data_IF_827248471990
#
_entry.id   IF_827248471990
#
_cell.length_a   1.000
_cell.length_b   1.000
_cell.length_c   1.000
_cell.angle_alpha   90.00
_cell.angle_beta   90.00
_cell.angle_gamma   90.00
#
_symmetry.space_group_name_H-M   'P 1'
#
loop_
_entity.id
_entity.type
_entity.pdbx_description
1 polymer ?
#
# COMPACT_ATOMS: atom_id res chain seq x y z
N UNK A 1 -11.60 -10.37 84.61
CA UNK A 1 -12.33 -8.89 83.66
C UNK A 1 -11.84 -8.87 81.89
N UNK A 2 -12.89 -9.02 80.94
CA UNK A 2 -12.94 -9.17 79.66
C UNK A 2 -12.98 -7.90 78.90
N UNK A 3 -11.44 -7.96 78.17
CA UNK A 3 -11.66 -6.80 76.47
C UNK A 3 -11.88 -7.80 75.59
N UNK A 4 -13.51 -7.39 75.32
CA UNK A 4 -13.50 -8.21 73.58
C UNK A 4 -12.97 -7.46 72.78
N UNK A 5 -11.87 -8.02 72.13
CA UNK A 5 -11.84 -7.79 70.44
C UNK A 5 -12.47 -7.45 69.91
N UNK A 6 -12.79 -6.29 69.35
CA UNK A 6 -13.81 -6.07 68.36
C UNK A 6 -12.78 -5.84 66.95
N UNK A 7 -12.92 -7.52 66.25
CA UNK A 7 -12.67 -7.72 64.59
C UNK A 7 -12.93 -6.57 64.11
N UNK A 8 -12.64 -5.36 63.43
CA UNK A 8 -13.42 -4.94 62.46
C UNK A 8 -13.05 -5.78 60.91
N UNK A 9 -14.28 -5.99 60.51
CA UNK A 9 -14.13 -6.95 59.23
C UNK A 9 -14.13 -5.73 58.25
N UNK A 10 -13.16 -5.00 58.01
CA UNK A 10 -13.65 -4.46 56.16
C UNK A 10 -13.22 -4.80 55.36
N UNK A 11 -14.98 -5.31 55.02
CA UNK A 11 -15.30 -5.60 54.05
C UNK A 11 -14.79 -4.13 53.13
N UNK A 12 -14.11 -4.38 52.16
CA UNK A 12 -13.83 -3.78 50.96
C UNK A 12 -15.01 -4.00 49.56
N UNK A 13 -16.30 -3.56 49.98
CA UNK A 13 -17.00 -3.61 48.90
C UNK A 13 -15.93 -3.15 47.58
N UNK A 14 -15.59 -4.32 46.88
CA UNK A 14 -15.15 -4.12 45.46
C UNK A 14 -16.73 -3.11 44.59
N UNK A 15 -16.39 -2.11 44.82
CA UNK A 15 -17.75 -1.52 43.52
C UNK A 15 -16.91 -2.06 42.38
N UNK A 16 -17.83 -2.75 41.75
CA UNK A 16 -18.27 -3.68 40.51
C UNK A 16 -18.57 -2.20 39.60
N UNK A 17 -17.94 -2.23 39.01
CA UNK A 17 -17.36 -0.48 37.69
C UNK A 17 -18.47 -1.34 37.20
N UNK A 18 -20.01 -1.62 36.79
CA UNK A 18 -20.45 -1.82 36.09
C UNK A 18 -20.52 -0.67 34.21
N UNK A 19 -19.80 -0.57 33.71
CA UNK A 19 -19.75 -0.26 32.41
C UNK A 19 -20.19 -0.63 31.10
N UNK A 20 -21.13 -0.32 30.43
CA UNK A 20 -21.23 -1.20 29.54
C UNK A 20 -19.97 -1.56 28.63
N UNK A 21 -18.88 -0.95 28.77
CA UNK A 21 -17.86 -1.51 27.65
C UNK A 21 -16.80 -1.99 28.81
N UNK A 22 -17.13 -2.81 29.78
CA UNK A 22 -16.11 -3.16 31.06
C UNK A 22 -15.42 -4.20 30.05
N UNK A 23 -16.19 -5.13 29.40
CA UNK A 23 -15.46 -6.16 28.93
C UNK A 23 -14.60 -6.37 27.67
N UNK A 24 -14.47 -4.86 27.06
CA UNK A 24 -13.42 -4.52 25.95
C UNK A 24 -11.95 -4.62 26.52
N UNK A 25 -11.65 -5.11 25.87
CA UNK A 25 -9.72 -5.57 25.55
C UNK A 25 -9.42 -4.40 24.96
N UNK A 26 -8.46 -3.60 25.10
CA UNK A 26 -7.68 -2.73 24.53
C UNK A 26 -7.01 -3.77 23.19
N UNK A 27 -7.26 -3.18 21.97
CA UNK A 27 -6.53 -3.61 20.99
C UNK A 27 -4.84 -3.64 20.49
N UNK A 28 -5.10 -4.30 19.84
CA UNK A 28 -3.25 -4.53 19.69
C UNK A 28 -2.95 -3.07 18.99
N UNK A 29 -1.63 -2.43 19.09
CA UNK A 29 -1.42 -1.00 19.11
C UNK A 29 -1.10 -1.54 17.33
N UNK A 30 -1.14 -0.40 16.16
CA UNK A 30 -0.60 -0.94 14.93
C UNK A 30 0.79 -0.31 14.56
N UNK A 31 1.64 -1.54 13.96
CA UNK A 31 2.71 -1.67 14.19
C UNK A 31 3.69 -0.63 13.77
N UNK A 32 2.48 -0.03 12.38
CA UNK A 32 3.54 1.47 11.72
C UNK A 32 3.03 2.38 12.56
N UNK A 33 1.85 2.76 12.99
CA UNK A 33 1.17 4.20 13.56
C UNK A 33 1.93 4.52 15.20
N UNK A 34 2.02 2.63 15.93
CA UNK A 34 2.89 2.79 17.15
C UNK A 34 4.39 3.47 16.96
N UNK A 35 5.03 2.41 15.97
CA UNK A 35 6.19 3.33 15.54
C UNK A 35 6.72 5.01 15.57
N UNK A 36 5.78 4.87 14.98
CA UNK A 36 5.75 6.92 14.62
C UNK A 36 5.61 7.59 16.04
N UNK A 37 4.48 6.99 17.18
CA UNK A 37 4.44 8.10 18.52
C UNK A 37 5.79 7.30 19.08
N UNK A 38 6.03 6.22 18.89
CA UNK A 38 7.79 6.17 19.96
C UNK A 38 8.71 7.32 19.21
N UNK A 39 8.72 7.38 18.03
CA UNK A 39 9.52 8.20 17.16
C UNK A 39 9.88 9.73 17.30
N UNK A 40 8.62 9.84 17.90
CA UNK A 40 7.66 11.45 18.65
C UNK A 40 8.65 11.85 20.02
N UNK A 41 8.53 10.51 20.81
CA UNK A 41 8.96 11.10 22.15
C UNK A 41 10.37 10.53 21.98
N UNK A 42 10.82 9.96 20.72
CA UNK A 42 12.39 9.64 21.01
C UNK A 42 13.41 11.29 21.30
N UNK A 43 14.59 11.41 21.92
CA UNK A 43 15.10 12.24 22.34
C UNK A 43 16.80 12.21 21.38
N UNK A 44 17.00 11.40 20.99
CA UNK A 44 18.23 10.99 20.61
C UNK A 44 18.71 12.12 19.59
N UNK A 45 20.06 12.69 19.15
CA UNK A 45 19.76 13.66 18.55
C UNK A 45 19.68 13.61 16.78
N UNK A 46 20.45 12.06 16.85
CA UNK A 46 20.54 11.29 14.95
C UNK A 46 19.04 9.99 14.94
N UNK A 47 18.54 10.66 15.70
CA UNK A 47 16.92 9.22 15.44
C UNK A 47 16.76 9.94 14.09
N UNK A 48 16.40 8.30 13.73
CA UNK A 48 16.10 8.51 12.01
C UNK A 48 14.23 7.32 12.23
N UNK A 49 13.52 7.83 11.21
CA UNK A 49 12.10 6.90 11.03
C UNK A 49 12.45 6.36 9.68
N UNK A 50 12.79 5.27 9.62
CA UNK A 50 12.33 4.11 8.46
C UNK A 50 11.03 3.38 8.25
N UNK A 51 10.21 3.29 8.83
CA UNK A 51 9.33 2.45 9.03
C UNK A 51 7.89 3.39 8.71
N UNK A 52 8.18 5.10 8.46
CA UNK A 52 6.72 5.33 7.74
C UNK A 52 6.80 5.24 6.07
N UNK A 53 5.45 4.95 5.52
CA UNK A 53 5.38 4.71 3.94
C UNK A 53 5.09 6.17 3.43
N UNK A 54 5.72 6.76 3.74
CA UNK A 54 5.55 8.32 3.06
C UNK A 54 6.96 9.27 2.27
N UNK A 55 7.19 9.99 1.80
CA UNK A 55 7.90 10.32 0.90
C UNK A 55 8.22 11.58 1.62
N UNK A 56 9.99 11.57 1.70
CA UNK A 56 10.58 12.69 2.75
C UNK A 56 11.49 13.22 1.24
N UNK A 57 11.57 14.98 1.74
CA UNK A 57 12.80 15.18 0.50
C UNK A 57 14.18 15.06 1.38
N UNK A 58 15.12 15.45 0.44
CA UNK A 58 17.16 15.02 1.19
C UNK A 58 16.72 15.83 2.50
N UNK A 59 16.06 16.92 2.84
CA UNK A 59 16.46 17.43 4.18
C UNK A 59 14.74 16.82 5.46
N UNK A 60 14.70 15.85 4.92
CA UNK A 60 13.68 14.57 6.07
C UNK A 60 12.26 15.05 6.19
N UNK A 61 11.83 16.21 5.27
CA UNK A 61 10.60 17.46 5.31
C UNK A 61 9.54 16.26 4.54
N UNK A 62 8.19 16.44 4.03
CA UNK A 62 7.05 15.86 3.68
C UNK A 62 7.28 17.08 2.35
N UNK A 63 7.76 16.21 0.89
CA UNK A 63 7.58 17.12 -0.13
C UNK A 63 6.26 17.53 -0.88
N UNK A 64 5.66 18.17 -1.17
CA UNK A 64 4.68 18.59 -2.09
C UNK A 64 5.11 19.18 -3.21
N UNK A 65 4.20 18.66 -4.27
CA UNK A 65 4.60 18.95 -5.43
C UNK A 65 4.00 19.95 -6.05
N UNK A 66 4.96 20.57 -7.02
CA UNK A 66 4.54 22.03 -7.44
C UNK A 66 3.20 21.66 -8.10
N UNK A 67 2.47 20.51 -9.11
CA UNK A 67 1.46 20.65 -9.67
C UNK A 67 0.52 20.76 -8.37
N UNK A 68 0.85 19.83 -7.66
CA UNK A 68 -0.39 19.80 -6.48
C UNK A 68 -0.76 21.44 -5.73
N UNK A 69 0.53 22.29 -5.66
CA UNK A 69 0.26 23.63 -5.38
C UNK A 69 -0.30 24.37 -6.44
N UNK A 70 -0.29 24.00 -7.38
CA UNK A 70 -0.79 24.82 -8.81
C UNK A 70 -2.77 24.16 -8.79
N UNK A 71 -2.88 23.09 -8.74
CA UNK A 71 -4.18 22.34 -8.76
C UNK A 71 -5.06 23.37 -7.21
N UNK A 72 -4.43 23.15 -6.64
CA UNK A 72 -4.93 23.64 -5.22
C UNK A 72 -5.25 25.18 -5.63
N UNK A 73 -4.20 26.23 -5.70
CA UNK A 73 -4.33 26.97 -6.39
C UNK A 73 -5.78 27.11 -7.54
N UNK A 74 -5.76 26.68 -8.09
CA UNK A 74 -6.82 26.96 -9.52
C UNK A 74 -7.70 26.38 -8.75
N UNK A 75 -7.88 25.46 -7.72
CA UNK A 75 -9.30 25.18 -6.88
C UNK A 75 -10.04 26.69 -6.16
N UNK A 76 -8.67 27.38 -5.70
CA UNK A 76 -9.10 28.35 -5.01
C UNK A 76 -9.83 29.52 -5.96
N UNK A 77 -8.80 29.64 -6.86
CA UNK A 77 -9.26 30.67 -7.95
C UNK A 77 -10.60 30.98 -8.70
N UNK A 78 -10.75 29.72 -9.28
CA UNK A 78 -12.38 29.35 -10.16
C UNK A 78 -13.59 28.78 -8.84
N UNK A 79 -13.35 29.51 -7.92
CA UNK A 79 -14.33 29.09 -6.94
C UNK A 79 -15.01 27.98 -6.86
N UNK A 80 -14.36 26.83 -6.73
CA UNK A 80 -14.68 25.31 -6.49
C UNK A 80 -15.38 25.02 -4.89
N UNK A 81 -16.68 24.97 -5.31
CA UNK A 81 -17.40 24.94 -4.71
C UNK A 81 -17.38 23.67 -3.43
N UNK A 82 -18.44 23.19 -2.20
CA UNK A 82 -18.39 22.15 -1.21
C UNK A 82 -19.17 21.68 -1.71
N UNK A 83 -20.00 21.21 -2.85
CA UNK A 83 -21.24 20.60 -2.77
C UNK A 83 -20.72 18.87 -2.60
N UNK A 84 -21.63 18.27 -2.31
CA UNK A 84 -21.71 16.18 -2.03
C UNK A 84 -20.75 16.32 -3.82
N UNK A 85 -20.45 15.63 -4.29
CA UNK A 85 -20.36 14.21 -5.21
C UNK A 85 -21.29 13.48 -5.45
N UNK A 86 -21.63 12.92 -6.68
CA UNK A 86 -22.22 12.32 -6.61
C UNK A 86 -21.66 10.53 -5.43
N UNK A 87 -22.49 9.81 -5.17
CA UNK A 87 -22.34 8.55 -4.41
C UNK A 87 -21.05 8.00 -5.33
N UNK A 88 -21.04 7.54 -6.04
CA UNK A 88 -19.28 7.18 -7.32
C UNK A 88 -18.72 7.77 -7.20
N UNK A 89 -18.69 9.24 -6.71
CA UNK A 89 -17.55 10.83 -6.46
C UNK A 89 -17.60 11.09 -7.98
N UNK A 90 -16.76 11.77 -8.63
CA UNK A 90 -16.05 12.94 -9.43
C UNK A 90 -15.87 11.82 -10.41
N UNK A 91 -17.23 12.08 -11.99
CA UNK A 91 -16.70 10.96 -13.18
C UNK A 91 -15.58 11.42 -14.09
N UNK A 92 -15.11 12.45 -13.61
CA UNK A 92 -14.13 12.87 -14.78
C UNK A 92 -12.87 12.70 -14.07
N UNK A 93 -12.69 12.52 -12.80
CA UNK A 93 -11.40 12.05 -11.84
C UNK A 93 -11.42 10.30 -12.13
N UNK A 94 -12.76 9.86 -11.87
CA UNK A 94 -12.71 8.35 -12.24
C UNK A 94 -11.94 7.78 -13.69
N UNK A 95 -12.50 8.36 -14.71
CA UNK A 95 -11.92 7.99 -15.93
C UNK A 95 -10.88 8.97 -16.37
N UNK A 96 -10.36 9.33 -15.82
CA UNK A 96 -8.81 9.58 -15.39
C UNK A 96 -8.20 8.95 -14.87
N UNK A 97 -8.40 8.21 -13.79
CA UNK A 97 -7.98 7.34 -13.08
C UNK A 97 -7.75 5.96 -13.90
N UNK A 98 -8.64 5.45 -14.32
CA UNK A 98 -9.02 4.34 -15.22
C UNK A 98 -7.70 4.86 -16.73
N UNK A 99 -7.73 5.49 -17.18
CA UNK A 99 -7.01 6.00 -18.94
C UNK A 99 -5.40 5.73 -17.67
N UNK A 100 -5.31 6.27 -16.47
CA UNK A 100 -3.89 5.89 -16.30
C UNK A 100 -3.97 5.13 -16.20
N UNK A 101 -4.53 4.28 -15.60
CA UNK A 101 -3.78 2.65 -14.54
C UNK A 101 -3.97 1.79 -16.11
N UNK A 102 -5.05 1.82 -17.26
CA UNK A 102 -5.36 0.89 -18.11
C UNK A 102 -4.38 1.15 -19.50
N UNK A 103 -4.59 2.66 -19.56
CA UNK A 103 -3.57 3.04 -20.83
C UNK A 103 -5.20 3.96 -21.90
N UNK A 104 -5.29 4.80 -22.61
CA UNK A 104 -6.22 5.56 -23.64
C UNK A 104 -6.54 4.28 -24.21
N UNK A 105 -5.73 3.85 -25.04
CA UNK A 105 -5.75 2.75 -26.36
C UNK A 105 -6.48 1.18 -25.63
N UNK A 106 -6.55 1.31 -24.31
CA UNK A 106 -7.31 0.14 -23.56
C UNK A 106 -8.58 -0.25 -24.26
N UNK A 107 -8.88 -1.34 -24.50
CA UNK A 107 -10.27 -1.95 -25.05
C UNK A 107 -11.50 -1.42 -24.24
N UNK A 108 -11.35 -2.20 -23.03
CA UNK A 108 -12.25 -1.82 -21.69
C UNK A 108 -12.60 -0.18 -21.71
N UNK A 109 -11.27 0.55 -21.78
CA UNK A 109 -11.59 1.87 -21.50
C UNK A 109 -12.37 2.83 -22.62
N UNK A 110 -11.98 1.94 -24.10
CA UNK A 110 -12.75 2.42 -25.37
C UNK A 110 -14.25 2.03 -25.33
N UNK A 111 -14.62 0.79 -24.82
CA UNK A 111 -15.77 0.54 -24.68
C UNK A 111 -16.87 0.61 -23.68
N UNK A 112 -16.00 1.78 -22.73
CA UNK A 112 -16.62 1.86 -21.71
C UNK A 112 -17.22 0.78 -20.81
N UNK A 113 -16.16 -0.56 -20.46
CA UNK A 113 -16.49 -2.02 -20.10
C UNK A 113 -15.91 -1.61 -18.62
N UNK A 114 -15.56 -0.19 -17.89
CA UNK A 114 -15.04 -0.40 -16.55
C UNK A 114 -16.03 0.38 -15.28
N UNK A 115 -16.19 -0.29 -14.93
CA UNK A 115 -16.79 0.54 -13.70
C UNK A 115 -16.45 0.57 -12.27
N UNK A 116 -17.00 1.67 -12.01
CA UNK A 116 -15.57 2.66 -10.98
C UNK A 116 -16.65 3.49 -9.67
N UNK A 117 -15.50 3.47 -9.20
CA UNK A 117 -16.14 4.57 -7.74
C UNK A 117 -14.45 5.35 -7.06
N UNK A 118 -14.80 6.81 -7.17
CA UNK A 118 -13.65 7.56 -6.26
C UNK A 118 -13.77 6.35 -4.52
N UNK A 119 -12.59 6.08 -4.35
CA UNK A 119 -12.62 5.77 -2.70
C UNK A 119 -12.03 6.92 -1.90
N UNK A 120 -11.93 6.25 -0.35
CA UNK A 120 -11.33 7.05 0.64
C UNK A 120 -9.92 6.54 0.40
N UNK A 121 -8.97 6.64 -0.82
CA UNK A 121 -7.37 6.12 -1.04
C UNK A 121 -7.77 4.49 -1.45
N UNK A 122 -6.53 3.93 -1.35
CA UNK A 122 -6.53 2.18 -1.52
C UNK A 122 -7.25 1.56 -0.68
N UNK A 123 -6.81 1.47 0.87
CA UNK A 123 -7.79 1.20 1.39
C UNK A 123 -8.93 0.94 1.78
N UNK A 124 -9.81 2.42 1.44
CA UNK A 124 -11.60 2.41 0.71
C UNK A 124 -12.01 1.67 -0.34
N UNK A 125 -10.58 1.45 -1.54
CA UNK A 125 -10.71 1.12 -2.81
C UNK A 125 -11.01 -0.71 -2.21
N UNK A 126 -9.83 -1.37 -1.92
CA UNK A 126 -10.34 -2.67 -1.21
C UNK A 126 -11.59 -2.84 -0.49
N UNK A 127 -11.51 -1.97 0.33
CA UNK A 127 -13.16 -2.53 1.18
C UNK A 127 -14.45 -2.54 0.37
N UNK A 128 -14.41 -1.37 -1.04
CA UNK A 128 -15.54 -1.58 -1.69
C UNK A 128 -15.54 -3.12 -2.42
N UNK A 129 -14.20 -2.87 -3.24
CA UNK A 129 -14.10 -3.92 -4.17
C UNK A 129 -14.17 -5.53 -3.20
N UNK A 130 -13.68 -6.04 -1.88
CA UNK A 130 -14.38 -7.25 -1.37
C UNK A 130 -15.30 -7.19 -0.88
N UNK A 131 -16.08 -6.28 -0.60
CA UNK A 131 -17.21 -6.42 -0.50
C UNK A 131 -18.39 -6.36 -1.66
N UNK A 132 -18.31 -5.86 -2.67
CA UNK A 132 -18.57 -6.41 -3.47
C UNK A 132 -18.64 -7.35 -4.31
N UNK A 133 -17.01 -7.90 -4.32
CA UNK A 133 -17.33 -9.42 -4.67
C UNK A 133 -17.44 -10.69 -3.40
N UNK A 134 -17.90 -10.51 -2.26
CA UNK A 134 -18.72 -11.29 -1.51
C UNK A 134 -19.94 -10.96 -1.88
N UNK A 135 -21.07 -9.90 -1.99
CA UNK A 135 -22.30 -9.99 -2.59
C UNK A 135 -22.60 -10.66 -3.95
N UNK A 136 -21.69 -10.00 -4.64
CA UNK A 136 -21.84 -10.21 -6.48
C UNK A 136 -21.20 -11.24 -7.16
N UNK A 137 -20.08 -12.10 -6.11
CA UNK A 137 -19.33 -12.65 -7.01
C UNK A 137 -20.06 -13.90 -7.60
N UNK A 138 -19.86 -14.35 -8.90
CA UNK A 138 -21.14 -15.24 -8.74
C UNK A 138 -20.33 -16.87 -8.56
N UNK A 139 -19.14 -16.89 -7.88
CA UNK A 139 -18.34 -18.89 -7.12
C UNK A 139 -18.25 -18.08 -5.92
N UNK A 140 -19.68 -18.53 -5.46
CA UNK A 140 -19.55 -18.84 -3.77
C UNK A 140 -18.95 -19.11 -2.73
N UNK A 141 -18.24 -18.85 -2.35
CA UNK A 141 -17.01 -19.86 -1.16
C UNK A 141 -15.31 -20.13 -1.42
N UNK A 142 -15.50 -19.09 -2.05
CA UNK A 142 -13.98 -19.19 -2.65
C UNK A 142 -13.12 -17.90 -2.05
N UNK A 143 -11.68 -18.58 -1.95
CA UNK A 143 -10.99 -17.74 -0.62
C UNK A 143 -10.26 -16.60 -1.18
N UNK A 144 -9.90 -15.57 -0.95
CA UNK A 144 -9.07 -14.77 -1.35
C UNK A 144 -7.65 -15.18 -0.94
N UNK A 145 -6.82 -14.45 -2.03
CA UNK A 145 -5.16 -15.26 -2.11
C UNK A 145 -4.51 -14.00 -1.94
N UNK A 146 -3.39 -14.01 -0.49
CA UNK A 146 -2.65 -12.78 -0.66
C UNK A 146 -1.43 -12.86 -0.72
N UNK A 147 -0.17 -12.36 -1.58
CA UNK A 147 0.90 -12.72 -1.30
C UNK A 147 1.86 -12.66 0.37
N UNK A 148 2.76 -13.74 0.64
CA UNK A 148 3.32 -13.96 1.80
C UNK A 148 4.89 -13.46 1.67
N UNK A 149 4.87 -12.34 2.40
CA UNK A 149 4.30 -11.49 2.74
C UNK A 149 3.93 -10.41 2.22
N UNK A 150 2.65 -9.47 3.25
CA UNK A 150 1.77 -8.62 2.46
C UNK A 150 1.76 -7.60 3.19
N UNK A 151 1.14 -6.23 2.74
CA UNK A 151 0.82 -4.90 3.43
C UNK A 151 -0.55 -5.76 4.52
N UNK A 152 -0.47 -6.14 5.82
CA UNK A 152 -1.25 -6.47 6.85
C UNK A 152 -2.33 -5.90 6.58
N UNK A 153 -2.97 -4.67 5.98
CA UNK A 153 -5.11 -4.56 5.96
C UNK A 153 -5.37 -5.20 4.83
N UNK A 154 -4.59 -6.08 3.54
CA UNK A 154 -5.13 -7.17 2.79
C UNK A 154 -5.59 -8.09 3.48
N UNK A 155 -5.28 -8.83 4.64
CA UNK A 155 -6.08 -9.66 5.05
C UNK A 155 -7.03 -9.34 6.13
N UNK A 156 -6.70 -8.53 7.02
CA UNK A 156 -7.64 -7.50 7.85
C UNK A 156 -9.31 -6.86 7.09
N UNK A 157 -9.03 -6.56 5.55
CA UNK A 157 -10.53 -6.08 5.13
C UNK A 157 -10.95 -7.47 4.33
N UNK A 158 -10.32 -8.39 3.73
CA UNK A 158 -10.88 -9.63 3.26
C UNK A 158 -11.53 -10.15 4.13
N UNK A 159 -10.83 -10.24 5.29
CA UNK A 159 -11.66 -11.37 6.48
C UNK A 159 -13.38 -10.09 7.18
N UNK A 160 -12.67 -9.17 7.25
CA UNK A 160 -13.39 -7.76 7.29
C UNK A 160 -14.80 -7.89 6.35
N UNK A 161 -14.54 -8.11 5.25
CA UNK A 161 -15.45 -8.32 4.38
C UNK A 161 -16.32 -9.43 3.95
N UNK A 162 -15.85 -10.84 4.99
CA UNK A 162 -16.14 -12.16 5.32
C UNK A 162 -15.58 -13.10 4.60
N UNK A 163 -14.48 -12.78 3.34
CA UNK A 163 -13.82 -13.68 3.11
C UNK A 163 -12.49 -14.57 4.05
N UNK A 164 -12.68 -15.68 3.46
CA UNK A 164 -11.75 -16.31 4.23
C UNK A 164 -10.39 -15.87 3.51
N UNK A 165 -8.75 -15.90 3.90
CA UNK A 165 -8.02 -15.63 3.12
C UNK A 165 -6.89 -16.83 3.68
N UNK A 166 -5.87 -16.85 2.57
CA UNK A 166 -5.19 -17.76 2.01
C UNK A 166 -3.56 -16.81 1.61
N UNK A 167 -2.65 -17.24 2.12
CA UNK A 167 -0.93 -16.65 1.96
C UNK A 167 -1.02 -17.89 0.38
N UNK A 168 -0.47 -17.29 -0.78
CA UNK A 168 0.48 -17.13 -1.54
C UNK A 168 1.89 -17.51 -1.17
N UNK A 169 3.14 -18.10 -1.99
CA UNK A 169 4.50 -18.12 -1.74
C UNK A 169 4.68 -16.83 -2.83
N UNK A 170 5.22 -15.71 -1.89
CA UNK A 170 5.95 -14.79 -2.92
C UNK A 170 7.39 -14.34 -2.45
N UNK A 171 7.77 -14.65 -1.80
CA UNK A 171 9.30 -13.66 -1.29
C UNK A 171 9.97 -15.10 -0.61
N UNK A 172 11.29 -15.32 -1.22
CA UNK A 172 12.12 -16.02 -0.60
C UNK A 172 12.90 -16.02 0.12
N UNK A 173 13.13 -16.09 1.45
CA UNK A 173 14.12 -15.01 2.49
C UNK A 173 15.39 -15.55 2.45
N UNK A 174 16.00 -16.74 2.08
CA UNK A 174 17.25 -16.91 1.88
C UNK A 174 18.03 -16.56 0.11
N UNK A 175 17.12 -16.17 -0.92
CA UNK A 175 17.68 -15.27 -1.82
C UNK A 175 17.14 -13.88 -1.71
N UNK A 176 16.48 -13.65 -1.02
CA UNK A 176 15.93 -12.02 -0.92
C UNK A 176 15.13 -11.40 -2.22
N UNK A 177 14.79 -12.37 -2.65
CA UNK A 177 14.06 -12.25 -4.07
C UNK A 177 12.74 -13.19 -4.16
N UNK A 178 11.80 -13.55 -5.00
CA UNK A 178 10.54 -13.89 -5.66
C UNK A 178 10.72 -15.05 -5.25
N UNK A 179 10.19 -15.85 -4.76
CA UNK A 179 9.45 -17.58 -4.68
C UNK A 179 8.89 -17.60 -5.70
N UNK A 180 9.46 -17.34 -7.14
CA UNK A 180 8.20 -17.64 -8.33
C UNK A 180 7.81 -18.66 -8.54
N UNK A 181 8.92 -19.76 -8.07
CA UNK A 181 8.28 -21.40 -8.30
C UNK A 181 7.35 -21.81 -7.31
N UNK A 182 7.32 -21.49 -6.16
CA UNK A 182 6.18 -21.76 -5.06
C UNK A 182 5.06 -20.59 -5.15
N UNK A 183 5.11 -19.25 -5.74
CA UNK A 183 4.19 -18.56 -6.44
C UNK A 183 2.97 -19.44 -7.16
N UNK A 184 4.04 -20.01 -8.21
CA UNK A 184 3.05 -20.73 -9.43
C UNK A 184 2.43 -21.84 -8.62
N UNK A 185 3.23 -22.53 -8.23
CA UNK A 185 3.08 -24.06 -7.52
C UNK A 185 1.48 -23.55 -6.88
N UNK A 186 1.31 -22.56 -5.93
CA UNK A 186 0.38 -22.28 -5.00
C UNK A 186 -0.84 -21.87 -5.67
N UNK A 187 -0.29 -20.84 -6.74
CA UNK A 187 -1.34 -20.67 -7.52
C UNK A 187 -2.16 -22.03 -8.61
N UNK A 188 -1.47 -22.43 -9.35
CA UNK A 188 -1.69 -23.79 -10.08
C UNK A 188 -2.93 -24.54 -8.70
N UNK A 189 -2.40 -24.80 -7.52
CA UNK A 189 -3.21 -25.69 -6.50
C UNK A 189 -4.24 -24.89 -6.15
N UNK A 190 -5.09 -23.52 -6.39
CA UNK A 190 -6.13 -23.26 -5.88
C UNK A 190 -7.13 -23.27 -6.64
N UNK A 191 -7.92 -23.63 -6.00
CA UNK A 191 -9.31 -23.91 -6.91
C UNK A 191 -9.82 -22.97 -8.04
N UNK A 192 -10.43 -23.22 -9.16
CA UNK A 192 -10.69 -22.23 -10.21
C UNK A 192 -11.45 -21.40 -9.53
N UNK A 193 -11.66 -20.00 -10.04
CA UNK A 193 -12.53 -18.82 -9.88
C UNK A 193 -11.73 -18.49 -7.92
N UNK A 194 -10.86 -18.88 -7.79
CA UNK A 194 -10.04 -17.92 -6.49
C UNK A 194 -9.67 -16.84 -6.82
N UNK A 195 -9.31 -15.70 -5.71
CA UNK A 195 -9.47 -14.71 -6.27
C UNK A 195 -7.71 -14.18 -5.50
N UNK A 196 -7.21 -14.01 -6.68
CA UNK A 196 -5.75 -13.42 -6.23
C UNK A 196 -5.45 -12.14 -5.91
N UNK A 197 -5.20 -11.16 -5.13
CA UNK A 197 -4.58 -10.37 -4.67
C UNK A 197 -3.04 -9.85 -5.34
N UNK A 198 -2.90 -9.02 -6.09
CA UNK A 198 -1.35 -8.95 -6.84
C UNK A 198 -1.18 -7.30 -6.29
N UNK A 199 0.25 -6.86 -6.61
CA UNK A 199 0.78 -5.57 -6.44
C UNK A 199 0.62 -5.25 -7.77
N UNK A 200 0.33 -4.18 -8.43
CA UNK A 200 0.84 -3.30 -9.92
C UNK A 200 2.14 -3.67 -10.40
N UNK A 201 2.93 -3.08 -8.64
CA UNK A 201 4.08 -2.66 -9.17
C UNK A 201 4.68 -2.54 -7.16
N UNK A 202 6.04 -2.50 -7.24
CA UNK A 202 7.01 -2.20 -5.99
C UNK A 202 6.04 -2.58 -4.58
N UNK A 203 5.94 -4.14 -4.74
CA UNK A 203 5.20 -4.98 -3.91
C UNK A 203 5.71 -4.25 -2.33
N UNK A 204 4.94 -4.09 -1.71
CA UNK A 204 5.00 -4.05 -0.28
C UNK A 204 4.51 -5.37 0.78
N UNK A 205 5.70 -5.45 1.53
CA UNK A 205 6.79 -4.50 2.31
C UNK A 205 8.18 -5.18 1.56
N UNK A 206 7.90 -5.70 0.26
CA UNK A 206 9.59 -6.64 -0.26
C UNK A 206 10.53 -5.91 -1.20
N UNK A 207 9.32 -5.04 -2.04
CA UNK A 207 9.81 -4.08 -2.89
C UNK A 207 10.07 -5.18 -4.43
N UNK A 208 10.10 -6.33 -4.30
CA UNK A 208 10.67 -7.48 -5.28
C UNK A 208 8.96 -7.39 -6.35
N UNK A 209 9.76 -7.41 -7.50
CA UNK A 209 8.42 -7.95 -8.43
C UNK A 209 8.68 -8.94 -9.45
N UNK A 210 7.53 -9.24 -10.32
CA UNK A 210 8.27 -10.48 -11.35
C UNK A 210 8.64 -9.71 -12.22
N UNK A 211 9.49 -9.69 -13.29
CA UNK A 211 9.69 -10.00 -14.57
C UNK A 211 8.73 -9.89 -15.46
N UNK A 212 8.80 -9.57 -16.98
CA UNK A 212 7.56 -9.15 -17.42
C UNK A 212 7.71 -11.02 -18.08
N UNK A 213 8.60 -11.67 -18.37
CA UNK A 213 8.81 -12.96 -18.47
C UNK A 213 7.59 -13.80 -17.64
N UNK A 214 8.20 -13.35 -16.14
CA UNK A 214 7.21 -14.01 -15.13
C UNK A 214 5.37 -13.61 -15.26
N UNK A 215 5.42 -12.68 -15.29
CA UNK A 215 4.37 -11.70 -15.25
C UNK A 215 3.17 -12.90 -16.84
N UNK A 216 4.27 -13.10 -17.55
CA UNK A 216 3.49 -13.59 -18.86
C UNK A 216 3.27 -15.23 -18.28
N UNK A 217 4.10 -15.79 -17.46
CA UNK A 217 3.72 -17.49 -17.13
C UNK A 217 2.48 -16.84 -16.22
N UNK A 218 2.49 -16.07 -15.07
CA UNK A 218 1.46 -16.26 -14.15
C UNK A 218 -0.14 -15.46 -14.93
N UNK A 219 -0.33 -15.04 -16.19
CA UNK A 219 -0.88 -14.62 -17.14
C UNK A 219 -1.72 -15.97 -17.27
N UNK A 220 -0.65 -16.84 -18.05
CA UNK A 220 -1.23 -18.18 -18.08
C UNK A 220 -2.06 -19.08 -17.20
N UNK A 221 -1.52 -19.04 -16.15
CA UNK A 221 -1.92 -20.21 -14.97
C UNK A 221 -3.28 -19.24 -14.94
N UNK A 222 -3.25 -17.86 -14.79
CA UNK A 222 -4.78 -17.01 -14.08
C UNK A 222 -5.52 -17.73 -15.46
N UNK A 223 -5.56 -17.87 -16.30
CA UNK A 223 -6.11 -18.17 -18.24
C UNK A 223 -6.51 -19.78 -17.56
N UNK A 224 -5.54 -20.65 -17.52
CA UNK A 224 -5.91 -22.16 -17.00
C UNK A 224 -6.95 -22.69 -16.30
N UNK A 225 -6.78 -21.38 -14.95
CA UNK A 225 -7.45 -21.70 -13.63
C UNK A 225 -8.72 -21.06 -13.48
N UNK A 226 -8.85 -20.09 -14.74
CA UNK A 226 -9.93 -19.61 -14.29
C UNK A 226 -9.96 -18.19 -12.89
N UNK A 227 -8.68 -17.71 -12.45
CA UNK A 227 -8.27 -16.62 -11.63
C UNK A 227 -9.17 -15.60 -11.59
N UNK A 228 -9.78 -15.18 -10.51
CA UNK A 228 -10.15 -14.04 -10.48
C UNK A 228 -8.87 -12.47 -10.15
N UNK A 229 -8.65 -11.34 -10.43
CA UNK A 229 -7.31 -10.84 -10.39
C UNK A 229 -7.39 -9.63 -9.65
N UNK A 230 -7.52 -8.94 -8.40
CA UNK A 230 -7.23 -8.04 -7.66
C UNK A 230 -5.94 -7.02 -8.10
N UNK A 231 -5.87 -6.13 -8.49
CA UNK A 231 -4.55 -4.87 -8.55
C UNK A 231 -4.29 -4.40 -7.75
N UNK A 232 -3.78 -4.24 -6.53
CA UNK A 232 -3.44 -2.93 -6.06
C UNK A 232 -2.61 -1.93 -6.27
N UNK A 233 -2.65 -0.80 -7.02
CA UNK A 233 -1.80 -0.04 -7.12
C UNK A 233 -1.66 1.54 -6.70
N UNK A 234 -0.80 1.31 -5.88
CA UNK A 234 -0.51 2.69 -4.75
C UNK A 234 0.53 3.51 -5.26
N UNK A 235 1.41 2.74 -5.93
CA UNK A 235 3.42 3.46 -7.10
C UNK A 235 3.42 3.49 -8.01
N UNK A 236 2.03 3.42 -8.73
CA UNK A 236 2.64 3.48 -10.57
C UNK A 236 3.01 5.21 -10.70
N UNK A 237 4.33 4.81 -11.35
CA UNK A 237 4.83 6.21 -11.75
C UNK A 237 6.16 6.51 -10.40
N UNK A 238 5.60 5.69 -9.30
CA UNK A 238 6.31 6.55 -8.43
C UNK A 238 7.81 5.17 -8.02
N UNK A 239 7.60 3.85 -8.60
CA UNK A 239 8.21 2.88 -8.26
C UNK A 239 9.24 3.07 -9.62
N UNK A 240 8.98 2.98 -10.80
CA UNK A 240 10.49 3.04 -11.56
C UNK A 240 10.58 4.96 -12.02
N UNK A 241 10.12 5.78 -11.51
CA UNK A 241 9.36 6.50 -12.83
C UNK A 241 9.07 7.21 -13.83
N UNK A 242 8.84 5.91 -14.38
CA UNK A 242 7.64 6.11 -15.71
C UNK A 242 6.19 4.65 -15.56
N UNK A 243 5.63 5.43 -15.61
CA UNK A 243 4.16 5.24 -15.86
C UNK A 243 3.75 4.03 -16.14
N UNK A 244 4.07 3.82 -17.94
CA UNK A 244 3.97 2.92 -18.42
C UNK A 244 4.77 1.58 -18.03
N UNK A 245 6.04 1.10 -17.34
CA UNK A 245 6.34 0.41 -16.93
C UNK A 245 6.08 0.04 -15.44
N UNK A 246 5.67 0.95 -14.41
CA UNK A 246 4.63 0.38 -13.19
C UNK A 246 3.24 -0.14 -13.67
N UNK A 247 2.68 -0.16 -14.90
CA UNK A 247 1.91 -0.52 -14.95
C UNK A 247 1.69 -1.56 -15.80
N UNK A 248 2.88 -2.27 -16.04
CA UNK A 248 3.09 -3.48 -17.05
C UNK A 248 1.98 -4.58 -17.04
N UNK A 249 2.14 -5.16 -15.49
CA UNK A 249 1.20 -6.42 -15.03
C UNK A 249 -0.15 -6.18 -15.25
N UNK A 250 -0.83 -5.07 -14.67
CA UNK A 250 -2.06 -4.45 -14.75
C UNK A 250 -2.27 -4.28 -16.48
N UNK A 251 -2.31 -3.63 -17.59
CA UNK A 251 -1.70 -3.61 -19.07
C UNK A 251 -1.55 -5.09 -19.48
N UNK A 252 -0.75 -5.77 -19.41
CA UNK A 252 -1.17 -7.37 -20.11
C UNK A 252 -2.08 -8.15 -19.45
N UNK A 253 -2.61 -8.13 -18.28
CA UNK A 253 -3.45 -8.98 -18.17
C UNK A 253 -4.82 -8.46 -18.43
N UNK A 254 -5.45 -6.88 -18.78
CA UNK A 254 -6.34 -6.28 -19.29
C UNK A 254 -6.46 -7.00 -21.13
N UNK A 255 -5.76 -7.06 -21.70
CA UNK A 255 -5.33 -7.95 -22.72
C UNK A 255 -5.87 -8.88 -23.20
N UNK A 256 -5.84 -9.96 -21.82
CA UNK A 256 -6.40 -11.37 -21.94
C UNK A 256 -7.33 -11.73 -20.88
N UNK A 257 -7.93 -11.21 -20.14
CA UNK A 257 -9.21 -11.44 -19.46
C UNK A 257 -9.51 -10.38 -18.83
N UNK A 258 -11.39 -9.91 -18.40
CA UNK A 258 -11.92 -9.29 -17.90
C UNK A 258 -12.08 -9.83 -16.41
N UNK A 259 -11.15 -11.22 -16.14
CA UNK A 259 -11.52 -11.22 -14.33
C UNK A 259 -11.04 -10.12 -13.64
N UNK A 260 -10.89 -9.06 -13.60
CA UNK A 260 -9.74 -7.70 -13.23
C UNK A 260 -10.42 -6.93 -12.43
N UNK A 261 -9.99 -6.58 -11.25
CA UNK A 261 -10.49 -5.71 -9.88
C UNK A 261 -9.58 -4.87 -10.30
N UNK A 262 -9.43 -3.50 -9.64
CA UNK A 262 -7.97 -2.34 -9.63
C UNK A 262 -8.65 -1.74 -8.35
N UNK A 263 -7.80 -1.89 -7.75
CA UNK A 263 -7.80 -0.84 -6.10
C UNK A 263 -6.49 0.48 -6.11
N UNK A 264 -6.95 1.49 -6.72
CA UNK A 264 -5.84 3.20 -6.97
C UNK A 264 -5.70 3.27 -5.72
N UNK A 265 -4.64 4.24 -5.55
CA UNK A 265 -4.53 4.98 -4.08
C UNK A 265 -3.37 6.37 -4.94
N UNK A 266 -4.30 7.27 -4.62
CA UNK A 266 -2.99 8.58 -5.01
C UNK A 266 -2.22 9.13 -3.99
N UNK A 267 -2.28 8.38 -2.96
CA UNK A 267 -1.58 9.03 -1.75
C UNK A 267 -0.22 9.07 -1.86
N UNK A 268 0.40 8.34 -2.51
CA UNK A 268 2.13 8.23 -2.57
C UNK A 268 2.30 9.06 -4.03
N UNK A 269 1.76 8.76 -4.90
CA UNK A 269 2.69 9.19 -6.27
C UNK A 269 1.89 10.70 -6.81
N UNK A 270 0.80 11.45 -6.10
CA UNK A 270 0.52 12.61 -5.94
C UNK A 270 1.58 13.37 -4.58
N UNK A 271 1.89 12.63 -3.54
CA UNK A 271 1.97 13.05 -2.28
C UNK A 271 0.91 13.66 -1.78
N UNK A 272 -0.30 13.75 -1.61
CA UNK A 272 -1.67 14.07 -1.24
C UNK A 272 -1.87 13.14 0.09
N UNK A 273 -1.30 12.68 0.78
CA UNK A 273 -1.51 11.30 1.49
C UNK A 273 -2.90 11.33 3.10
N UNK A 274 -2.74 12.93 3.07
CA UNK A 274 -3.85 13.28 3.91
C UNK A 274 -5.32 13.38 3.46
N UNK A 275 -5.22 13.94 1.92
CA UNK A 275 -6.96 13.64 1.21
C UNK A 275 -7.20 12.68 0.49
N UNK A 276 -6.64 11.55 1.12
CA UNK A 276 -7.70 9.85 0.70
C UNK A 276 -8.04 10.07 -0.81
N UNK A 277 -7.71 10.49 -1.53
CA UNK A 277 -8.07 9.98 -2.83
C UNK A 277 -7.81 8.85 -3.10
N UNK A 278 -8.24 7.76 -3.87
CA UNK A 278 -8.14 6.90 -4.45
C UNK A 278 -9.95 6.49 -5.40
N UNK A 279 -9.20 4.94 -6.32
CA UNK A 279 -10.43 4.59 -7.18
C UNK A 279 -10.53 3.13 -7.19
N UNK A 280 -11.38 2.51 -7.30
CA UNK A 280 -12.06 1.29 -7.25
C UNK A 280 -12.63 0.99 -8.77
N UNK A 281 -12.15 -0.13 -9.48
CA UNK A 281 -12.06 -0.34 -10.82
C UNK A 281 -12.94 -1.60 -10.75
N UNK A 282 -13.85 -2.00 -11.70
CA UNK A 282 -13.87 -3.32 -11.84
C UNK A 282 -14.23 -3.50 -13.53
N UNK A 283 -13.76 -4.44 -14.14
CA UNK A 283 -13.60 -4.62 -15.64
C UNK A 283 -14.85 -5.50 -15.62
N UNK A 284 -15.43 -4.82 -16.71
CA UNK A 284 -16.82 -6.18 -17.38
C UNK A 284 -17.01 -6.90 -18.41
N UNK A 285 -17.85 -7.81 -18.85
CA UNK A 285 -17.97 -8.27 -20.05
C UNK A 285 -18.18 -7.42 -21.33
N UNK A 286 -19.70 -6.07 -21.03
CA UNK A 286 -20.45 -5.56 -21.91
C UNK A 286 -20.15 -3.76 -20.94
N UNK A 287 -20.88 -3.05 -21.66
CA UNK A 287 -21.12 -1.93 -21.03
C UNK A 287 -22.81 -1.80 -20.46
N UNK A 288 -23.38 -2.80 -21.02
CA UNK A 288 -24.14 -3.17 -19.96
C UNK A 288 -24.64 -3.55 -18.67
N UNK A 289 -23.68 -4.66 -18.45
CA UNK A 289 -22.99 -4.92 -17.07
C UNK A 289 -21.85 -3.74 -16.47
N UNK A 290 -21.74 -3.15 -17.43
CA UNK A 290 -20.36 -2.42 -16.57
C UNK A 290 -21.65 -1.16 -15.62
N UNK A 291 -23.03 -0.95 -16.21
CA UNK A 291 -24.21 -0.20 -15.44
C UNK A 291 -24.91 -1.00 -14.28
N UNK A 292 -24.51 -2.01 -14.76
CA UNK A 292 -25.69 -2.72 -13.54
C UNK A 292 -24.39 -2.67 -12.19
N UNK A 293 -23.14 -3.34 -12.43
CA UNK A 293 -22.03 -3.16 -11.67
C UNK A 293 -21.87 -1.69 -11.02
N UNK A 294 -21.61 -0.67 -11.66
CA UNK A 294 -21.77 0.04 -11.25
C UNK A 294 -23.19 1.05 -10.25
N UNK A 295 -24.27 0.32 -10.61
CA UNK A 295 -25.26 0.21 -9.43
C UNK A 295 -25.18 -0.13 -8.28
N UNK A 296 -24.50 -1.07 -8.37
CA UNK A 296 -24.32 -1.86 -7.09
C UNK A 296 -22.77 -1.42 -6.06
N UNK A 297 -21.87 -0.83 -7.10
CA UNK A 297 -20.96 0.02 -6.19
C UNK A 297 -21.39 1.41 -5.62
N UNK A 298 -22.48 1.54 -6.43
CA UNK A 298 -23.17 2.88 -5.08
C UNK A 298 -23.87 2.40 -4.14
N UNK A 299 -24.33 1.37 -4.15
CA UNK A 299 -25.51 0.59 -3.15
C UNK A 299 -24.52 0.43 -2.43
N UNK A 300 -22.86 0.20 -2.08
CA UNK A 300 -22.25 -0.44 -1.32
C UNK A 300 -21.58 1.16 -0.54
N UNK A 301 -21.31 1.65 -1.42
CA UNK A 301 -20.63 3.00 -1.09
C UNK A 301 -21.47 3.88 -0.63
N UNK A 302 -22.74 3.83 -0.63
CA UNK A 302 -23.68 4.96 0.63
C UNK A 302 -23.67 4.49 1.98
N UNK A 303 -23.93 3.15 2.50
CA UNK A 303 -23.55 3.29 4.09
C UNK A 303 -22.27 3.50 4.11
N UNK A 304 -21.19 3.41 3.40
CA UNK A 304 -20.26 3.09 4.65
C UNK A 304 -19.65 4.72 4.56
N UNK A 305 -19.87 5.45 3.56
CA UNK A 305 -19.65 7.11 3.22
C UNK A 305 -19.93 7.96 2.95
N UNK A 306 -21.29 7.89 2.20
CA UNK A 306 -22.48 8.80 1.82
C UNK A 306 -21.63 8.72 0.58
N UNK A 307 -21.12 10.03 0.60
CA UNK A 307 -20.03 10.38 -1.11
C UNK A 307 -18.48 10.34 -0.41
N UNK A 308 -17.69 9.94 -1.17
CA UNK A 308 -16.46 10.61 -0.54
C UNK A 308 -16.11 12.06 -0.98
N UNK A 309 -14.91 11.98 -0.13
CA UNK A 309 -14.62 13.87 0.08
C UNK A 309 -13.46 14.03 -1.71
N UNK A 310 -13.60 15.50 -2.28
CA UNK A 310 -14.11 15.95 -3.31
C UNK A 310 -12.20 16.57 -3.66
N UNK A 311 -12.00 17.35 -2.72
CA UNK A 311 -10.71 18.04 -2.87
C UNK A 311 -9.36 17.16 -3.26
N UNK A 312 -8.97 16.15 -2.48
CA UNK A 312 -8.14 15.78 -3.17
C UNK A 312 -8.10 15.11 -4.50
N UNK A 313 -9.18 14.43 -4.55
CA UNK A 313 -9.51 13.73 -6.12
C UNK A 313 -9.82 15.49 -7.09
N UNK A 314 -9.89 16.27 -6.83
CA UNK A 314 -10.42 17.68 -7.78
C UNK A 314 -8.74 17.95 -7.95
N UNK A 315 -7.76 17.95 -7.11
CA UNK A 315 -6.21 18.05 -7.70
C UNK A 315 -5.89 17.11 -8.66
N UNK A 316 -6.26 15.48 -8.17
CA UNK A 316 -5.73 14.99 -9.12
C UNK A 316 -6.60 14.63 -10.65
N UNK A 317 -7.67 15.26 -10.73
CA UNK A 317 -8.84 15.19 -11.95
C UNK A 317 -8.08 16.80 -12.41
N UNK A 318 -7.49 17.90 -11.81
CA UNK A 318 -6.92 18.86 -12.61
C UNK A 318 -5.69 18.39 -13.08
N UNK A 319 -4.72 17.90 -12.83
CA UNK A 319 -3.42 17.78 -13.26
C UNK A 319 -3.61 16.60 -14.08
N UNK A 320 -4.42 15.69 -14.24
CA UNK A 320 -4.13 14.55 -15.25
C UNK A 320 -5.03 15.45 -16.43
N UNK A 321 -6.01 16.31 -16.13
CA UNK A 321 -6.59 16.92 -16.73
C UNK A 321 -5.89 17.78 -17.92
N UNK A 322 -4.96 18.16 -17.47
CA UNK A 322 -3.65 19.36 -17.69
C UNK A 322 -2.69 19.07 -18.60
N UNK A 323 -1.93 19.66 -19.72
CA UNK A 323 -1.47 18.22 -20.42
C UNK A 323 0.47 19.63 -19.78
N UNK A 324 0.29 20.43 -19.19
CA UNK A 324 1.45 21.03 -18.42
C UNK A 324 1.62 20.57 -16.79
N UNK A 325 0.03 20.82 -16.31
CA UNK A 325 0.74 20.09 -14.84
C UNK A 325 0.94 18.62 -15.17
N UNK A 326 0.44 17.80 -16.30
CA UNK A 326 0.76 16.47 -16.17
C UNK A 326 2.44 16.13 -16.20
N UNK A 327 2.74 17.36 -17.13
CA UNK A 327 4.14 17.29 -17.84
C UNK A 327 5.14 17.33 -16.29
N UNK A 328 4.41 18.39 -15.10
CA UNK A 328 5.16 18.57 -14.24
C UNK A 328 5.03 17.40 -12.87
N UNK A 329 4.04 16.55 -13.14
CA UNK A 329 3.91 15.68 -12.13
C UNK A 329 5.06 14.24 -12.48
N UNK A 330 4.98 14.23 -13.92
CA UNK A 330 5.80 12.85 -14.04
C UNK A 330 7.26 13.65 -13.95
N UNK A 331 7.75 15.24 -14.15
CA UNK A 331 9.15 15.34 -13.72
C UNK A 331 9.43 14.83 -12.43
N UNK A 332 8.33 15.40 -11.53
CA UNK A 332 8.30 15.34 -9.85
C UNK A 332 8.71 13.67 -9.93
N UNK A 333 7.70 12.88 -10.55
CA UNK A 333 8.07 11.21 -10.05
C UNK A 333 8.95 10.17 -10.56
N UNK A 334 9.39 11.16 -11.65
CA UNK A 334 11.09 10.33 -12.09
C UNK A 334 12.30 10.82 -10.74
N UNK A 335 11.94 12.50 -10.47
CA UNK A 335 12.77 12.70 -9.24
C UNK A 335 12.98 12.22 -7.73
N UNK A 336 11.65 11.87 -7.44
CA UNK A 336 11.33 10.76 -6.70
C UNK A 336 11.50 9.55 -6.51
N UNK A 337 11.24 8.94 -7.65
CA UNK A 337 11.87 7.61 -8.00
C UNK A 337 13.56 7.15 -8.11
N UNK A 338 13.81 8.16 -8.61
CA UNK A 338 15.89 8.88 -9.16
C UNK A 338 16.24 8.68 -7.86
N UNK A 339 16.06 9.80 -6.61
CA UNK A 339 16.48 10.21 -5.35
C UNK A 339 15.92 9.37 -4.42
N UNK A 340 15.35 7.98 -4.83
CA UNK A 340 15.22 7.03 -3.75
C UNK A 340 16.22 5.62 -4.18
N UNK A 341 16.49 4.98 -5.49
CA UNK A 341 17.74 4.25 -6.17
C UNK A 341 18.82 4.95 -5.70
N UNK A 342 18.88 6.62 -5.81
CA UNK A 342 20.46 7.11 -5.37
C UNK A 342 20.75 6.39 -3.55
N UNK A 343 19.23 6.34 -2.71
CA UNK A 343 19.84 6.27 -1.85
C UNK A 343 19.97 4.78 -1.44
N UNK A 344 19.43 3.88 -2.08
CA UNK A 344 19.51 2.47 -2.38
C UNK A 344 21.42 2.17 -2.11
N UNK A 345 21.42 2.65 -3.49
CA UNK A 345 23.07 2.58 -4.08
C UNK A 345 24.16 3.02 -3.14
N UNK A 346 23.47 4.30 -2.19
CA UNK A 346 24.88 4.94 -1.74
C UNK A 346 24.34 3.92 -0.43
N UNK A 347 23.32 3.60 0.00
CA UNK A 347 23.02 2.65 1.52
C UNK A 347 24.17 0.89 0.66
N UNK A 348 24.17 0.50 -0.18
CA UNK A 348 24.92 -0.48 -0.45
C UNK A 348 26.12 -0.21 -0.35
N UNK A 349 26.60 0.58 -1.24
CA UNK A 349 27.95 1.37 -1.23
C UNK A 349 29.07 1.85 0.43
N UNK A 350 28.08 2.42 1.01
CA UNK A 350 28.67 2.46 2.39
C UNK A 350 28.79 1.30 3.02
N UNK A 351 27.97 0.45 3.16
CA UNK A 351 27.90 -0.79 3.95
C UNK A 351 29.45 -1.68 3.26
N UNK A 352 29.32 -1.31 2.01
CA UNK A 352 30.36 -1.72 1.18
C UNK A 352 31.85 -1.41 1.57
N UNK A 353 32.32 0.02 1.95
CA UNK A 353 33.20 0.81 2.11
C UNK A 353 33.41 0.16 4.00
N UNK A 354 32.59 0.13 4.47
CA UNK A 354 33.03 -0.20 6.05
C UNK A 354 33.04 -1.93 6.20
N UNK A 355 33.44 -2.36 5.19
CA UNK A 355 34.02 -3.71 4.84
C UNK A 355 32.35 -4.46 5.52
N UNK A 356 31.48 -4.56 5.38
CA UNK A 356 30.20 -4.93 5.41
C UNK A 356 29.83 -6.83 4.99
N UNK A 357 30.43 -7.79 5.45
CA UNK A 357 30.98 -8.82 4.28
C UNK A 357 29.63 -9.63 3.66
N UNK A 358 28.41 -8.90 4.32
CA UNK A 358 26.98 -9.28 3.67
C UNK A 358 26.77 -9.03 2.55
N UNK A 359 25.89 -9.27 1.59
CA UNK A 359 25.51 -9.28 0.45
C UNK A 359 24.54 -8.60 0.38
N UNK A 360 24.34 -7.19 -0.10
CA UNK A 360 22.96 -6.47 0.08
C UNK A 360 22.51 -6.01 -0.75
N UNK A 361 22.95 -6.56 -2.43
CA UNK A 361 22.48 -6.57 -3.41
C UNK A 361 21.06 -6.65 -3.58
N UNK A 362 20.20 -7.09 -2.92
CA UNK A 362 18.52 -7.36 -2.92
C UNK A 362 18.34 -5.86 -2.71
N UNK A 363 19.02 -4.75 -1.80
CA UNK A 363 18.54 -3.59 -1.62
C UNK A 363 18.46 -2.74 -2.72
N UNK A 364 19.29 -3.05 -3.90
CA UNK A 364 19.84 -2.42 -5.24
C UNK A 364 18.52 -3.11 -6.39
N UNK A 365 18.08 -4.14 -6.16
CA UNK A 365 17.23 -4.63 -6.87
C UNK A 365 16.13 -4.47 -6.70
N UNK A 366 15.40 -4.54 -5.66
CA UNK A 366 14.34 -3.84 -4.90
C UNK A 366 14.14 -2.56 -5.79
N UNK A 367 12.63 -1.83 -5.76
CA UNK A 367 12.34 -0.89 -6.29
C UNK A 367 11.18 -0.44 -5.39
N UNK A 368 10.50 0.94 -5.35
CA UNK A 368 9.70 1.76 -4.78
C UNK A 368 10.14 2.23 -3.92
N UNK A 369 9.34 2.74 -2.80
CA UNK A 369 9.47 2.80 -1.60
C UNK A 369 10.20 2.25 -0.29
N UNK A 370 9.93 0.87 -0.26
CA UNK A 370 10.42 -0.04 0.75
C UNK A 370 11.61 -0.50 0.19
N UNK A 371 12.64 -1.08 1.36
CA UNK A 371 13.16 -2.10 1.22
C UNK A 371 12.93 -3.12 2.37
N UNK A 372 12.95 -4.33 1.42
CA UNK A 372 13.13 -5.44 2.93
C UNK A 372 14.39 -6.14 3.07
N UNK A 373 15.23 -5.48 3.87
CA UNK A 373 16.35 -5.66 4.35
C UNK A 373 17.09 -6.87 4.65
N UNK A 374 16.10 -8.05 5.48
CA UNK A 374 16.50 -9.36 6.21
C UNK A 374 17.04 -9.21 7.53
N UNK A 375 17.16 -7.85 8.43
CA UNK A 375 17.04 -8.16 9.52
C UNK A 375 16.42 -8.39 10.16
N UNK A 376 16.55 -9.76 11.47
CA UNK A 376 15.82 -9.91 12.13
C UNK A 376 15.55 -9.30 13.37
N UNK A 377 14.63 -9.82 14.10
CA UNK A 377 13.74 -8.90 15.41
C UNK A 377 14.68 -8.07 16.11
N UNK A 378 15.93 -9.02 16.73
CA UNK A 378 16.70 -8.90 17.63
C UNK A 378 17.83 -7.84 17.15
N UNK A 379 17.93 -7.42 15.73
CA UNK A 379 18.32 -6.79 14.84
C UNK A 379 17.84 -5.51 14.94
N UNK A 380 16.88 -5.22 14.45
CA UNK A 380 16.00 -4.15 14.44
C UNK A 380 15.86 -3.84 16.09
N UNK A 381 16.17 -4.23 17.03
CA UNK A 381 15.85 -4.00 18.71
C UNK A 381 17.07 -3.39 18.91
N UNK A 382 18.41 -3.92 19.10
CA UNK A 382 19.95 -3.40 18.57
C UNK A 382 19.71 -2.17 18.05
N UNK A 383 19.07 -1.77 16.50
CA UNK A 383 19.22 -0.62 15.82
C UNK A 383 18.53 0.68 16.06
N UNK A 384 16.92 -0.29 16.95
CA UNK A 384 16.27 0.94 17.94
C UNK A 384 16.94 1.46 19.15
N UNK A 385 17.59 0.38 19.87
CA UNK A 385 17.86 0.53 21.48
C UNK A 385 19.03 1.83 21.29
N UNK A 386 20.01 1.33 20.65
CA UNK A 386 21.30 1.97 20.63
C UNK A 386 21.27 3.40 19.38
N UNK A 387 21.46 2.91 18.10
CA UNK A 387 21.11 3.62 17.82
C UNK A 387 19.63 4.64 17.38
N UNK A 388 18.51 4.91 17.79
CA UNK A 388 17.11 5.02 17.89
C UNK A 388 16.76 5.73 16.19
N UNK A 389 17.15 4.11 15.16
CA UNK A 389 16.50 4.11 14.68
C UNK A 389 15.69 3.19 14.37
N UNK A 390 14.42 3.68 13.61
CA UNK A 390 12.91 3.43 14.07
C UNK A 390 12.43 2.39 12.60
N UNK A 391 12.43 1.27 12.65
CA UNK A 391 11.95 0.56 11.35
C UNK A 391 11.17 -1.14 11.73
N UNK A 392 10.59 -1.36 10.81
CA UNK A 392 9.41 -2.51 11.44
C UNK A 392 9.69 -3.86 11.61
N UNK A 393 9.63 -4.25 12.62
CA UNK A 393 9.96 -5.57 12.90
C UNK A 393 10.39 -6.98 12.38
N UNK A 394 9.72 -6.53 11.01
CA UNK A 394 9.79 -8.13 9.90
C UNK A 394 11.07 -7.42 8.97
N UNK A 395 11.97 -6.20 9.27
CA UNK A 395 13.00 -5.98 8.48
C UNK A 395 13.02 -4.97 7.14
N UNK A 396 11.29 -4.45 7.48
CA UNK A 396 11.20 -3.45 6.13
C UNK A 396 11.59 -1.92 6.57
N UNK A 397 12.26 -1.37 5.75
CA UNK A 397 12.76 0.04 5.46
C UNK A 397 11.93 0.73 4.75
N UNK A 398 11.80 1.97 4.83
CA UNK A 398 11.12 3.39 3.64
C UNK A 398 12.51 3.85 3.24
N UNK A 399 12.67 3.64 2.09
CA UNK A 399 14.06 4.37 1.73
C UNK A 399 13.57 6.01 1.37
N UNK A 400 12.68 6.22 1.57
CA UNK A 400 11.96 7.83 1.07
C UNK A 400 12.74 8.32 2.95
N UNK A 401 12.97 7.64 4.01
CA UNK A 401 13.45 7.56 5.21
C UNK A 401 15.01 8.13 4.63
N UNK A 402 15.80 7.42 4.08
CA UNK A 402 16.93 7.79 4.06
C UNK A 402 17.20 9.45 3.36
N UNK A 403 18.16 10.01 3.53
CA UNK A 403 18.58 11.01 2.74
C UNK A 403 20.56 11.21 2.98
N UNK A 404 20.95 12.16 2.27
CA UNK A 404 21.97 12.72 2.30
C UNK A 404 22.83 12.72 3.67
N UNK A 405 22.11 13.41 4.44
CA UNK A 405 22.37 13.56 6.34
C UNK A 405 22.67 12.78 6.93
N UNK A 406 21.60 11.32 6.85
CA UNK A 406 21.85 10.80 7.56
C UNK A 406 21.84 9.25 6.44
N UNK A 407 22.50 9.01 6.01
CA UNK A 407 22.35 7.60 4.99
C UNK A 407 23.81 6.99 5.68
N UNK A 408 25.22 7.64 5.85
CA UNK A 408 26.07 7.45 6.60
C UNK A 408 25.86 6.47 8.00
N UNK A 409 25.02 7.54 8.68
CA UNK A 409 24.77 6.87 9.76
C UNK A 409 24.13 6.16 10.05
N UNK A 410 23.12 5.41 9.29
CA UNK A 410 22.27 4.25 9.22
C UNK A 410 23.22 3.25 8.72
N UNK A 411 23.84 3.09 7.68
CA UNK A 411 24.82 2.25 6.96
C UNK A 411 25.85 1.95 8.17
N UNK A 412 26.54 2.79 8.83
CA UNK A 412 27.55 2.10 10.60
C UNK A 412 26.84 1.50 11.22
N UNK A 413 25.54 2.06 11.36
CA UNK A 413 24.99 1.20 12.60
C UNK A 413 24.04 -0.31 12.00
N UNK A 414 23.65 -0.19 10.65
CA UNK A 414 23.24 -1.53 10.51
C UNK A 414 24.48 -2.48 10.05
N UNK A 415 25.93 -2.21 9.71
CA UNK A 415 27.45 -2.95 9.72
C UNK A 415 27.72 -3.07 10.79
N UNK A 416 27.09 -2.72 12.26
CA UNK A 416 27.28 -2.47 13.56
C UNK A 416 26.35 -4.06 14.18
N UNK A 417 25.01 -3.75 13.36
CA UNK A 417 24.45 -5.27 14.29
C UNK A 417 24.65 -6.04 13.46
N UNK A 418 25.34 -6.26 12.18
CA UNK A 418 25.15 -7.41 11.05
C UNK A 418 27.01 -8.06 11.35
N UNK A 419 27.59 -7.35 11.75
CA UNK A 419 28.96 -7.30 11.07
C UNK A 419 29.24 -8.81 12.27
N UNK A 420 29.67 -9.96 11.82
CA UNK A 420 30.40 -11.46 12.34
C UNK A 420 28.88 -12.02 12.70
N UNK A 421 27.78 -12.08 12.61
CA UNK A 421 25.93 -12.31 12.56
C UNK A 421 25.56 -12.97 11.50
N UNK A 422 24.95 -14.08 11.42
CA UNK A 422 23.99 -14.14 10.40
C UNK A 422 22.91 -13.47 10.38
N UNK A 423 22.38 -13.39 9.04
CA UNK A 423 21.78 -12.38 8.46
C UNK A 423 21.09 -12.57 7.20
#
# INVERSE_FOLDING_TARGET
>A
MLARSIAQHNKTMAIRQFGTWSSITAATADPILGLNEAFKKETHPKKVLLGMGAYRCDKGKPFILECVKRAEKRILDTNMDHEYAGIQGIDSFIKKSQILAFGENNKFVKENRIAGAQSISGTGSLRLGFTFMKDWYPHKGVDVYVPDPTWPLHRNLAELSGFKWKNYRYYNAKTKGLDFEGMQEDMKAAPKNSIFLFHVCAHNPTGVDPTPAQWNNIMDIVKTNNLYCGFDSAYQGFASGDLEKDSYSLRLFSEHTDNIMLFQSFAKNFGIYGERAGCFSVVTGSTAEADLVQSRIKQIARPIYSNPPIHGARIVDIILGDKELTAMWHADLKHMSGRMHEMRVGMVKALKDLGNEHNWKHVTDQIGMFAYTGLNKDQVNELREKYAIYMTMDGRISIAGLNTGNLAYVADAFHKVTHGKTF
#
